data_IF_237823707618
#
_entry.id   IF_237823707618
#
_cell.length_a   1.000
_cell.length_b   1.000
_cell.length_c   1.000
_cell.angle_alpha   90.00
_cell.angle_beta   90.00
_cell.angle_gamma   90.00
#
_symmetry.space_group_name_H-M   'P 1'
#
loop_
_entity.id
_entity.type
_entity.pdbx_description
1 polymer ?
#
# COMPACT_ATOMS: atom_id res chain seq x y z
N UNK A 1 7.00 14.67 3.02
CA UNK A 1 8.25 14.52 4.34
C UNK A 1 8.24 12.48 2.89
N UNK A 2 9.69 12.18 3.25
CA UNK A 2 9.92 10.59 2.57
C UNK A 2 10.56 10.01 3.48
N UNK A 3 10.11 8.38 3.27
CA UNK A 3 10.27 7.36 3.77
C UNK A 3 11.60 6.54 3.35
N UNK A 4 12.41 6.11 3.42
CA UNK A 4 13.10 5.25 2.97
C UNK A 4 12.94 3.40 3.58
N UNK A 5 12.33 2.75 2.66
CA UNK A 5 11.62 1.50 3.53
C UNK A 5 12.48 0.10 2.83
N UNK A 6 12.87 -0.60 3.83
CA UNK A 6 13.46 -1.78 3.28
C UNK A 6 12.24 -2.90 2.82
N UNK A 7 12.38 -3.32 1.31
CA UNK A 7 11.82 -4.38 0.57
C UNK A 7 12.21 -5.51 0.94
N UNK A 8 11.25 -6.43 1.48
CA UNK A 8 11.45 -8.00 1.81
C UNK A 8 11.02 -9.05 0.51
N UNK A 9 11.25 -9.70 0.39
CA UNK A 9 11.29 -10.69 -0.62
C UNK A 9 11.41 -12.18 -0.03
N UNK A 10 9.97 -12.94 -0.15
CA UNK A 10 10.07 -14.22 0.60
C UNK A 10 8.81 -15.15 -0.21
N UNK A 11 9.84 -16.43 -0.63
CA UNK A 11 9.20 -16.71 -1.95
C UNK A 11 8.72 -15.90 -3.62
N UNK A 12 7.04 -16.62 -3.33
CA UNK A 12 6.19 -15.52 -3.86
C UNK A 12 5.79 -13.86 -3.11
N UNK A 13 6.36 -14.15 -1.98
CA UNK A 13 5.62 -12.31 -1.91
C UNK A 13 6.69 -11.88 -1.53
N UNK A 14 6.42 -10.37 -1.94
CA UNK A 14 7.18 -9.23 -1.29
C UNK A 14 6.49 -8.27 -0.77
N UNK A 15 7.50 -7.59 0.25
CA UNK A 15 6.74 -7.11 1.27
C UNK A 15 7.13 -5.77 1.57
N UNK A 16 6.38 -5.07 1.60
CA UNK A 16 6.94 -3.42 2.36
C UNK A 16 6.60 -2.86 3.51
N UNK A 17 7.61 -2.56 4.22
CA UNK A 17 7.07 -2.18 5.68
C UNK A 17 6.50 -0.64 5.50
N UNK A 18 5.62 -0.78 5.17
CA UNK A 18 5.02 1.04 6.04
C UNK A 18 4.94 1.61 7.54
N UNK A 19 5.41 2.97 7.23
CA UNK A 19 6.21 3.67 8.32
C UNK A 19 4.40 3.96 9.23
N UNK A 20 4.75 3.75 10.31
CA UNK A 20 3.16 3.61 11.11
C UNK A 20 2.82 4.84 11.22
N UNK A 21 3.43 6.34 11.13
CA UNK A 21 2.65 7.48 10.73
C UNK A 21 2.11 7.90 9.87
N UNK A 22 2.77 7.22 8.48
CA UNK A 22 1.93 7.08 7.34
C UNK A 22 0.38 6.89 7.37
N UNK A 23 0.98 5.37 7.96
CA UNK A 23 -0.73 4.26 8.05
C UNK A 23 -1.52 5.01 8.52
N UNK A 24 -1.06 5.85 9.93
CA UNK A 24 -2.28 6.83 10.57
C UNK A 24 -2.20 7.91 9.70
N UNK A 25 -2.03 8.67 8.86
CA UNK A 25 -2.01 9.53 8.23
C UNK A 25 -3.37 9.74 7.37
N UNK A 26 -2.71 8.79 6.15
CA UNK A 26 -3.54 8.11 5.40
C UNK A 26 -5.31 7.51 6.09
N UNK A 27 -4.94 6.96 7.12
CA UNK A 27 -6.31 6.05 7.63
C UNK A 27 -6.22 4.65 7.58
N UNK A 28 -5.10 4.52 7.10
CA UNK A 28 -5.18 3.06 5.74
C UNK A 28 -5.48 1.74 6.64
N UNK A 29 -5.23 1.96 8.15
CA UNK A 29 -6.07 0.56 8.84
C UNK A 29 -7.46 0.32 8.49
N UNK A 30 -8.10 1.32 8.28
CA UNK A 30 -9.71 1.25 7.76
C UNK A 30 -9.97 0.52 6.65
N UNK A 31 -8.83 0.71 5.72
CA UNK A 31 -8.87 0.01 4.30
C UNK A 31 -8.84 -1.75 4.31
N UNK A 32 -9.86 -2.71 4.21
CA UNK A 32 -10.03 -3.75 4.17
C UNK A 32 -9.07 -4.08 2.73
N UNK A 33 -9.47 -3.69 1.58
CA UNK A 33 -8.41 -4.39 0.14
C UNK A 33 -7.67 -2.91 0.04
N UNK A 34 -7.06 -3.22 -0.69
CA UNK A 34 -5.97 -2.40 -1.85
C UNK A 34 -5.16 -3.28 -2.72
N UNK A 35 -5.75 -2.09 -3.78
CA UNK A 35 -5.38 -2.07 -5.08
C UNK A 35 -4.16 -1.72 -5.17
N UNK A 36 -3.42 -1.86 -6.51
CA UNK A 36 -2.23 -1.81 -6.47
C UNK A 36 -1.52 -1.81 -8.25
N UNK A 37 -1.05 -0.71 -8.12
CA UNK A 37 -0.66 -0.55 -10.16
C UNK A 37 0.27 0.34 -10.53
N UNK A 38 0.82 0.08 -11.53
CA UNK A 38 2.07 0.52 -11.59
C UNK A 38 1.75 2.52 -12.55
N UNK A 39 2.17 3.47 -12.02
CA UNK A 39 1.98 4.40 -12.57
C UNK A 39 2.54 5.26 -14.21
N UNK A 40 3.44 4.08 -14.75
CA UNK A 40 3.74 4.43 -15.59
C UNK A 40 5.61 5.49 -15.69
N UNK A 41 5.81 5.57 -14.27
CA UNK A 41 6.69 5.97 -14.11
C UNK A 41 7.76 5.67 -13.29
N UNK A 42 7.67 4.08 -12.81
CA UNK A 42 8.00 3.10 -12.12
C UNK A 42 7.75 3.47 -10.49
N UNK A 43 6.56 4.05 -10.27
CA UNK A 43 5.98 4.54 -9.29
C UNK A 43 5.07 3.48 -9.11
N UNK A 44 4.85 3.05 -7.94
CA UNK A 44 4.04 1.89 -7.57
C UNK A 44 2.75 2.71 -6.57
N UNK A 45 1.01 2.78 -6.91
CA UNK A 45 0.24 3.33 -6.70
C UNK A 45 -0.70 2.46 -5.68
N UNK A 46 -1.04 2.67 -4.46
CA UNK A 46 -1.88 1.96 -3.50
C UNK A 46 -2.83 2.75 -3.58
N UNK A 47 -4.17 1.85 -3.61
CA UNK A 47 -5.72 3.03 -3.39
C UNK A 47 -6.37 1.77 -2.36
N UNK A 48 -6.80 1.94 -1.47
CA UNK A 48 -7.76 1.59 -0.55
C UNK A 48 -9.09 1.76 -0.68
N UNK A 49 -9.25 0.73 -0.71
CA UNK A 49 -11.03 0.17 -0.31
C UNK A 49 -11.87 -0.20 1.15
N UNK A 50 -12.95 0.47 1.37
CA UNK A 50 -13.50 -0.05 2.06
C UNK A 50 -14.30 -1.26 1.70
N UNK A 51 -15.15 -2.22 2.36
CA UNK A 51 -15.73 -2.99 2.49
C UNK A 51 -17.39 -2.85 1.09
N UNK A 52 -17.85 -1.47 1.16
CA UNK A 52 -18.77 -1.06 0.46
C UNK A 52 -18.33 -0.89 -0.96
N UNK A 53 -16.90 -0.60 -1.02
CA UNK A 53 -16.56 0.17 -2.33
C UNK A 53 -15.59 -0.71 -3.47
N UNK A 54 -15.26 -2.10 -3.13
CA UNK A 54 -14.87 -2.65 -4.12
C UNK A 54 -15.25 -2.93 -5.16
N UNK A 55 -15.01 -2.91 -6.25
CA UNK A 55 -15.00 -2.74 -7.88
C UNK A 55 -14.79 -4.34 -7.93
N UNK A 56 -15.86 -5.30 -8.16
CA UNK A 56 -15.72 -6.27 -9.30
C UNK A 56 -15.43 -6.20 -9.71
#
# INVERSE_FOLDING_TARGET
MKYIVKITTYKHRTSINIPVDLVRKIKLRGYKHVEVWEAGDGTIRIKGYKDDENPK
#
